data_IF_781372885880
#
_entry.id   IF_781372885880
#
_cell.length_a   1.000
_cell.length_b   1.000
_cell.length_c   1.000
_cell.angle_alpha   90.00
_cell.angle_beta   90.00
_cell.angle_gamma   90.00
#
_symmetry.space_group_name_H-M   'P 1'
#
loop_
_entity.id
_entity.type
_entity.pdbx_description
1 polymer ?
#
# COMPACT_ATOMS: atom_id res chain seq x y z
N UNK A 1 -8.24 -28.35 -1.01
CA UNK A 1 -7.49 -27.61 -1.06
C UNK A 1 -6.85 -28.35 0.17
N UNK A 2 -5.64 -29.27 0.38
CA UNK A 2 -4.68 -29.84 1.22
C UNK A 2 -3.75 -28.79 2.36
N UNK A 3 -3.95 -28.68 3.62
CA UNK A 3 -3.06 -28.08 4.57
C UNK A 3 -1.82 -27.09 4.14
N UNK A 4 -0.83 -28.31 3.59
CA UNK A 4 0.83 -27.76 2.12
C UNK A 4 0.23 -27.01 1.61
N UNK A 5 -0.76 -27.14 0.22
CA UNK A 5 -0.86 -26.28 -0.32
C UNK A 5 -1.36 -25.02 0.01
N UNK A 6 -2.15 -24.36 0.89
CA UNK A 6 -2.50 -23.71 1.51
C UNK A 6 -1.50 -22.55 2.08
N UNK A 7 -1.03 -23.28 2.98
CA UNK A 7 1.20 -22.64 3.38
C UNK A 7 0.97 -22.39 2.33
N UNK A 8 1.62 -22.92 1.17
CA UNK A 8 2.63 -22.19 0.29
C UNK A 8 1.71 -21.47 -0.43
N UNK A 9 0.30 -21.34 -0.57
CA UNK A 9 0.07 -20.66 -1.38
C UNK A 9 -0.38 -18.93 -0.56
N UNK A 10 -0.34 -19.21 0.74
CA UNK A 10 -0.25 -17.88 1.66
C UNK A 10 0.96 -17.17 1.19
N UNK A 11 1.77 -18.17 1.75
CA UNK A 11 3.32 -17.38 1.47
C UNK A 11 3.47 -16.55 0.51
N UNK A 12 3.08 -17.20 -1.11
CA UNK A 12 3.19 -16.57 -2.48
C UNK A 12 2.25 -14.80 -2.28
N UNK A 13 1.44 -15.06 -1.84
CA UNK A 13 0.34 -13.92 -1.36
C UNK A 13 0.82 -12.86 -0.44
N UNK A 14 1.34 -13.31 0.38
CA UNK A 14 2.13 -12.55 1.06
C UNK A 14 3.14 -11.45 0.56
N UNK A 15 4.06 -12.30 -0.17
CA UNK A 15 5.18 -11.82 -0.94
C UNK A 15 4.73 -11.07 -2.15
N UNK A 16 3.36 -11.45 -3.10
CA UNK A 16 3.07 -10.43 -3.65
C UNK A 16 2.04 -9.38 -3.29
N UNK A 17 1.35 -9.59 -1.90
CA UNK A 17 0.80 -8.06 -1.07
C UNK A 17 2.12 -6.78 -0.79
N UNK A 18 3.64 -7.50 -0.37
CA UNK A 18 4.56 -6.65 0.02
C UNK A 18 5.14 -5.93 -1.69
N UNK A 19 4.30 -6.67 -2.68
CA UNK A 19 5.31 -5.87 -4.03
C UNK A 19 6.36 -6.81 -4.60
N UNK A 20 6.35 -7.74 -4.42
CA UNK A 20 7.81 -8.68 -4.43
C UNK A 20 6.98 -8.92 -5.50
N UNK A 21 8.36 -8.96 -6.51
CA UNK A 21 8.25 -9.44 -7.56
C UNK A 21 7.87 -11.51 -7.86
N UNK A 22 7.30 -12.14 -7.98
CA UNK A 22 6.56 -13.34 -7.95
C UNK A 22 8.09 -13.61 -9.37
N UNK A 23 8.18 -15.25 -9.09
CA UNK A 23 8.60 -16.17 -9.92
C UNK A 23 7.42 -16.10 -11.51
N UNK A 24 7.93 -16.83 -12.83
CA UNK A 24 6.87 -17.56 -13.35
C UNK A 24 5.96 -18.21 -12.72
N UNK A 25 7.03 -19.45 -11.81
CA UNK A 25 6.41 -20.72 -11.76
C UNK A 25 5.71 -20.37 -10.26
N UNK A 26 5.81 -19.47 -9.34
CA UNK A 26 5.58 -18.95 -8.12
C UNK A 26 4.10 -18.21 -8.73
N UNK A 27 3.82 -17.58 -9.55
CA UNK A 27 2.86 -16.40 -10.09
C UNK A 27 1.84 -17.50 -10.76
N UNK A 28 1.82 -18.95 -11.47
CA UNK A 28 1.17 -19.72 -11.86
C UNK A 28 0.89 -20.12 -10.48
N UNK A 29 1.34 -20.92 -9.41
CA UNK A 29 0.91 -21.32 -8.44
C UNK A 29 0.01 -20.96 -7.52
N UNK A 30 0.23 -19.24 -7.27
CA UNK A 30 -0.40 -18.41 -6.85
C UNK A 30 -1.74 -18.02 -7.86
N UNK A 31 -1.92 -17.98 -8.77
CA UNK A 31 -2.96 -18.08 -9.64
C UNK A 31 -3.75 -19.34 -9.78
N UNK A 32 -3.41 -20.28 -9.93
CA UNK A 32 -3.80 -21.93 -9.27
C UNK A 32 -4.76 -21.80 -7.87
N UNK A 33 -4.02 -21.21 -7.10
CA UNK A 33 -4.79 -21.17 -5.70
C UNK A 33 -5.48 -20.38 -5.66
N UNK A 34 -5.39 -19.85 -5.87
CA UNK A 34 -6.50 -18.30 -6.12
C UNK A 34 -7.42 -19.33 -6.51
N UNK A 35 -7.44 -19.46 -7.48
CA UNK A 35 -9.12 -20.12 -8.29
C UNK A 35 -9.47 -21.46 -7.60
N UNK A 36 -8.81 -21.66 -7.19
CA UNK A 36 -9.26 -23.16 -6.48
C UNK A 36 -9.92 -22.69 -5.32
N UNK A 37 -9.44 -21.04 -4.51
CA UNK A 37 -10.35 -20.57 -3.32
C UNK A 37 -11.41 -20.01 -3.87
N UNK A 38 -11.27 -19.41 -4.89
CA UNK A 38 -12.44 -19.00 -5.97
C UNK A 38 -14.00 -19.30 -6.09
N UNK A 39 -13.38 -20.97 -6.04
CA UNK A 39 -13.95 -21.74 -6.10
C UNK A 39 -14.54 -22.57 -5.27
N UNK A 40 -14.38 -22.46 -4.48
CA UNK A 40 -14.46 -23.12 -2.73
C UNK A 40 -15.71 -21.98 -2.03
N UNK A 41 -15.53 -20.89 -2.45
CA UNK A 41 -16.63 -19.68 -1.86
C UNK A 41 -17.89 -19.64 -2.44
N UNK A 42 -18.38 -20.78 -3.16
CA UNK A 42 -19.33 -20.74 -4.00
C UNK A 42 -20.69 -21.19 -3.65
N UNK A 43 -20.44 -21.56 -1.80
CA UNK A 43 -21.75 -22.48 -1.05
C UNK A 43 -21.91 -21.51 0.40
N UNK A 44 -21.09 -21.53 0.71
CA UNK A 44 -21.47 -20.87 2.11
C UNK A 44 -20.87 -19.36 2.70
N UNK A 45 -20.29 -18.69 2.20
CA UNK A 45 -19.58 -17.68 2.56
C UNK A 45 -19.11 -16.32 1.81
N UNK A 46 -19.94 -16.05 1.05
CA UNK A 46 -20.54 -14.74 0.18
C UNK A 46 -20.37 -13.54 0.66
N UNK A 47 -20.98 -13.40 1.90
CA UNK A 47 -21.27 -12.11 2.55
C UNK A 47 -20.01 -11.71 3.14
N UNK A 48 -19.04 -12.66 3.89
CA UNK A 48 -17.81 -12.62 4.51
C UNK A 48 -16.74 -12.61 3.33
N UNK A 49 -16.68 -12.83 2.93
CA UNK A 49 -15.61 -13.02 1.57
C UNK A 49 -15.88 -11.43 0.82
N UNK A 50 -17.44 -10.95 0.36
CA UNK A 50 -17.80 -9.70 -0.13
C UNK A 50 -17.31 -8.62 0.66
N UNK A 51 -17.31 -8.40 2.15
CA UNK A 51 -16.69 -7.60 3.14
C UNK A 51 -15.39 -7.96 3.11
N UNK A 52 -14.58 -8.50 3.26
CA UNK A 52 -13.42 -8.73 3.34
C UNK A 52 -12.71 -8.04 1.95
N UNK A 53 -13.77 -8.58 0.54
CA UNK A 53 -12.93 -7.35 -0.49
C UNK A 53 -13.33 -6.18 -0.44
N UNK A 54 -14.39 -5.26 -0.43
CA UNK A 54 -14.71 -4.28 0.05
C UNK A 54 -13.57 -3.68 1.07
N UNK A 55 -13.18 -4.51 2.20
CA UNK A 55 -12.24 -3.81 3.12
C UNK A 55 -11.10 -3.83 2.32
N UNK A 56 -10.64 -5.01 2.21
CA UNK A 56 -9.61 -4.61 1.46
C UNK A 56 -8.97 -3.65 0.22
N UNK A 57 -10.27 -3.20 -0.57
CA UNK A 57 -10.29 -2.19 -1.49
C UNK A 57 -10.49 -1.05 -0.89
N UNK A 58 -10.86 -1.39 0.35
CA UNK A 58 -11.25 0.60 0.78
C UNK A 58 -9.60 0.95 1.73
N UNK A 59 -8.59 -0.31 2.12
CA UNK A 59 -7.10 -0.17 2.70
C UNK A 59 -6.24 0.23 1.51
N UNK A 60 -6.74 -0.36 0.29
CA UNK A 60 -5.85 -0.10 -0.95
C UNK A 60 -6.07 1.48 -1.44
N UNK A 61 -7.42 1.53 -1.65
CA UNK A 61 -7.48 3.18 -1.33
C UNK A 61 -6.97 4.10 -0.59
N UNK A 62 -7.25 3.64 0.66
CA UNK A 62 -6.58 4.49 1.57
C UNK A 62 -5.05 5.01 1.79
N UNK A 63 -4.34 3.95 1.26
CA UNK A 63 -3.24 3.24 1.20
C UNK A 63 -2.74 4.67 -0.12
N UNK A 64 -3.17 4.32 -1.28
CA UNK A 64 -2.96 5.39 -2.57
C UNK A 64 -3.17 6.63 -1.90
N UNK A 65 -4.43 7.19 -0.85
CA UNK A 65 -4.42 8.65 -0.99
C UNK A 65 -2.93 9.25 0.02
N UNK A 66 -2.91 7.95 1.06
CA UNK A 66 -1.86 8.67 1.97
C UNK A 66 -0.63 8.72 1.01
N UNK A 67 -0.83 8.04 0.23
CA UNK A 67 0.99 8.04 -0.91
C UNK A 67 0.95 9.39 -1.43
N UNK A 68 0.11 9.80 -2.15
CA UNK A 68 -0.54 11.17 -2.48
C UNK A 68 0.03 12.21 -2.00
N UNK A 69 -0.59 11.96 -0.69
CA UNK A 69 -0.75 13.40 0.22
C UNK A 69 0.80 13.58 0.99
N UNK A 70 1.57 12.47 0.94
CA UNK A 70 3.06 12.19 1.55
C UNK A 70 3.71 13.04 0.40
N UNK A 71 3.49 12.69 -0.41
CA UNK A 71 4.77 13.34 -1.86
C UNK A 71 3.79 15.15 -1.89
N UNK A 72 2.78 15.06 -1.88
CA UNK A 72 2.03 16.35 -1.67
C UNK A 72 3.00 17.54 -0.50
N UNK A 73 2.77 16.81 0.50
CA UNK A 73 3.51 17.29 1.16
C UNK A 73 5.53 17.29 1.34
N UNK A 74 6.23 16.50 0.98
CA UNK A 74 7.42 16.58 0.39
C UNK A 74 7.38 17.60 -0.47
N UNK A 75 6.75 18.08 -1.40
CA UNK A 75 6.63 19.19 -2.87
C UNK A 75 6.63 20.57 -1.99
N UNK A 76 5.85 20.85 -0.73
CA UNK A 76 5.55 21.83 -0.26
C UNK A 76 6.75 22.19 0.64
N UNK A 77 7.00 21.15 1.08
CA UNK A 77 8.22 21.11 2.38
C UNK A 77 9.76 21.66 1.49
N UNK A 78 9.85 21.27 0.33
CA UNK A 78 10.55 21.65 -0.48
C UNK A 78 10.60 23.11 -1.02
N UNK A 79 9.11 23.41 -1.32
CA UNK A 79 8.86 25.12 -1.70
C UNK A 79 9.26 25.87 -0.76
N UNK A 80 8.76 25.71 0.82
CA UNK A 80 9.13 26.28 1.94
C UNK A 80 9.91 26.88 1.97
N UNK A 81 11.07 25.65 1.89
CA UNK A 81 12.79 25.63 1.97
C UNK A 81 12.83 26.69 1.28
N UNK A 82 12.84 26.59 0.01
CA UNK A 82 12.92 27.75 -1.16
C UNK A 82 12.74 28.97 -0.94
N UNK A 83 11.42 29.06 -0.30
CA UNK A 83 10.98 30.87 0.03
C UNK A 83 11.48 31.00 1.18
N UNK A 84 11.95 30.14 2.14
CA UNK A 84 12.89 30.94 3.85
C UNK A 84 14.20 30.87 3.59
N UNK A 85 15.09 30.61 2.36
CA UNK A 85 15.79 30.51 1.97
C UNK A 85 16.11 31.65 0.81
N UNK A 86 15.36 32.23 0.14
CA UNK A 86 14.81 33.59 -0.48
C UNK A 86 14.98 34.82 0.52
N UNK A 87 14.24 34.46 1.33
CA UNK A 87 13.68 35.47 2.52
C UNK A 87 15.13 36.05 3.13
N UNK A 88 15.70 34.95 3.81
CA UNK A 88 17.01 34.96 4.39
C UNK A 88 17.92 35.84 3.96
N UNK A 89 18.14 35.68 2.19
CA UNK A 89 18.99 35.94 1.42
C UNK A 89 18.76 37.47 1.06
N UNK A 90 17.36 37.75 0.90
CA UNK A 90 16.83 39.34 0.76
C UNK A 90 16.57 40.12 2.41
N UNK A 91 16.24 39.50 3.44
CA UNK A 91 16.34 40.62 4.74
C UNK A 91 17.72 40.29 5.92
N UNK A 92 18.44 39.05 5.53
CA UNK A 92 19.02 38.76 6.68
C UNK A 92 18.34 37.60 7.85
N UNK A 93 17.26 37.96 7.52
CA UNK A 93 16.49 36.92 8.95
C UNK A 93 16.05 35.63 8.48
N UNK A 94 15.85 35.03 9.27
CA UNK A 94 15.57 33.64 9.01
C UNK A 94 14.06 33.48 9.72
N UNK A 95 13.18 32.46 8.94
CA UNK A 95 11.43 32.21 9.25
C UNK A 95 11.22 31.34 10.35
N UNK A 96 12.19 30.14 10.23
CA UNK A 96 12.41 28.93 11.08
C UNK A 96 11.70 29.01 12.11
N UNK A 97 10.25 28.07 11.62
CA UNK A 97 9.02 28.24 12.69
C UNK A 97 9.52 26.74 13.02
N UNK A 98 9.72 26.06 13.97
CA UNK A 98 10.07 24.77 14.03
C UNK A 98 8.37 24.11 14.42
N UNK A 99 7.92 23.60 13.35
CA UNK A 99 6.93 22.21 13.04
C UNK A 99 7.69 21.10 13.72
N UNK A 100 7.27 20.90 15.23
CA UNK A 100 7.84 19.61 15.33
C UNK A 100 7.02 18.38 15.25
N UNK A 101 6.93 17.68 14.14
CA UNK A 101 5.72 16.48 13.61
C UNK A 101 6.50 15.11 15.17
N UNK A 102 5.37 15.10 16.08
CA UNK A 102 5.53 14.16 17.12
C UNK A 102 4.80 13.16 16.49
#
# INVERSE_FOLDING_TARGET
MTDFNYERWWELHVRSAKGEALTVEDQTEYNAGQAILDSQDTIVDSDIFTRLRILRSTIQRAAHRHAELSAYSEELDQKIAVLESNYQRLTGQSLETPYAVA
#
